data_IF_044543124001
#
_entry.id   IF_044543124001
#
_cell.length_a   1.000
_cell.length_b   1.000
_cell.length_c   1.000
_cell.angle_alpha   90.00
_cell.angle_beta   90.00
_cell.angle_gamma   90.00
#
_symmetry.space_group_name_H-M   'P 1'
#
loop_
_entity.id
_entity.type
_entity.pdbx_description
1 polymer ?
#
# COMPACT_ATOMS: atom_id res chain seq x y z
N UNK A 1 0.85 -7.40 -6.31
CA UNK A 1 1.23 -6.86 -4.57
C UNK A 1 2.40 -7.45 -4.63
N UNK A 2 2.27 -8.56 -3.79
CA UNK A 2 3.56 -9.57 -3.69
C UNK A 2 4.90 -8.68 -4.59
N UNK A 3 4.65 -9.03 -5.83
CA UNK A 3 6.14 -8.46 -6.77
C UNK A 3 5.66 -6.83 -6.93
N UNK A 4 4.93 -6.29 -7.19
CA UNK A 4 4.98 -4.67 -7.13
C UNK A 4 5.82 -3.73 -5.29
N UNK A 5 5.64 -4.63 -4.10
CA UNK A 5 6.08 -4.58 -2.93
C UNK A 5 7.33 -4.83 -2.89
N UNK A 6 7.63 -6.01 -3.16
CA UNK A 6 9.42 -6.69 -4.21
C UNK A 6 10.05 -5.25 -4.99
N UNK A 7 9.70 -5.38 -5.80
CA UNK A 7 10.11 -4.34 -6.95
C UNK A 7 10.01 -2.64 -6.28
N UNK A 8 8.94 -2.29 -5.43
CA UNK A 8 9.42 -0.90 -4.94
C UNK A 8 10.00 -0.70 -3.82
N UNK A 9 10.20 -1.91 -2.84
CA UNK A 9 10.86 -1.62 -1.71
C UNK A 9 11.63 -2.72 -1.63
N UNK A 10 12.40 -3.64 -2.03
CA UNK A 10 13.00 -4.70 -2.10
C UNK A 10 12.99 -5.44 -0.80
N UNK A 11 11.42 -5.45 -0.36
CA UNK A 11 11.36 -6.25 0.89
C UNK A 11 10.24 -7.55 0.18
N UNK A 12 10.48 -8.64 0.97
CA UNK A 12 9.55 -9.77 0.62
C UNK A 12 8.02 -9.40 1.32
N UNK A 13 6.85 -9.65 0.79
CA UNK A 13 6.01 -9.63 1.39
C UNK A 13 4.90 -10.87 1.33
N UNK A 14 4.47 -11.50 2.69
CA UNK A 14 3.60 -12.30 2.64
C UNK A 14 2.22 -11.42 3.29
N UNK A 15 0.81 -11.49 2.07
CA UNK A 15 -0.36 -11.14 2.25
C UNK A 15 -1.31 -11.72 3.40
N UNK A 16 -1.60 -11.80 4.54
CA UNK A 16 -2.51 -11.69 5.28
C UNK A 16 -3.88 -12.13 5.13
N UNK A 17 -4.13 -10.39 5.10
CA UNK A 17 -5.28 -9.60 5.14
C UNK A 17 -6.24 -8.99 3.53
N UNK A 18 -6.84 -8.61 3.39
CA UNK A 18 -8.08 -7.81 2.93
C UNK A 18 -7.84 -6.86 3.73
N UNK A 19 -7.38 -5.53 3.36
CA UNK A 19 -8.14 -3.65 4.01
C UNK A 19 -9.30 -3.81 4.00
N UNK A 20 -9.10 -3.16 2.58
CA UNK A 20 -10.28 -2.70 1.77
C UNK A 20 -10.34 -2.28 0.50
N UNK A 21 -11.50 -2.35 -0.19
CA UNK A 21 -11.42 -2.04 -1.74
C UNK A 21 -12.55 -0.98 -1.81
N UNK A 22 -11.40 0.21 -2.56
CA UNK A 22 -11.38 1.67 -2.53
C UNK A 22 -12.01 1.94 -4.45
N UNK A 23 -12.71 2.72 -4.60
CA UNK A 23 -13.02 3.28 -5.60
C UNK A 23 -13.00 4.58 -5.79
N UNK A 24 -12.24 5.24 -6.37
CA UNK A 24 -11.32 6.37 -6.49
C UNK A 24 -11.64 6.87 -7.85
N UNK A 25 -12.02 8.13 -8.09
CA UNK A 25 -11.46 9.21 -9.28
C UNK A 25 -10.59 9.66 -9.27
N UNK A 26 -9.91 9.81 -10.27
CA UNK A 26 -8.39 10.49 -10.26
C UNK A 26 -9.24 12.45 -10.64
N UNK A 27 -8.93 13.28 -9.95
CA UNK A 27 -9.90 14.59 -9.64
C UNK A 27 -9.20 15.20 -10.98
N UNK A 28 -8.20 15.24 -11.43
CA UNK A 28 -7.95 16.00 -12.71
C UNK A 28 -7.80 15.18 -14.11
N UNK A 29 -7.64 13.62 -14.15
CA UNK A 29 -7.49 12.48 -15.15
C UNK A 29 -8.84 12.26 -15.68
N UNK A 30 -9.54 12.13 -14.85
CA UNK A 30 -10.84 11.45 -14.70
C UNK A 30 -10.79 9.71 -15.14
N UNK A 31 -9.61 9.08 -14.87
CA UNK A 31 -9.64 7.87 -14.62
C UNK A 31 -10.15 7.44 -13.26
N UNK A 32 -10.21 6.20 -13.53
CA UNK A 32 -11.41 5.35 -12.23
C UNK A 32 -10.52 4.38 -12.07
N UNK A 33 -10.08 4.23 -10.70
CA UNK A 33 -9.18 3.26 -9.97
C UNK A 33 -10.21 2.46 -9.18
N UNK A 34 -9.82 0.96 -8.76
CA UNK A 34 -9.84 -0.14 -8.13
C UNK A 34 -9.62 -0.05 -7.53
N UNK A 35 -8.73 -0.08 -5.85
CA UNK A 35 -8.07 -0.05 -4.98
C UNK A 35 -8.26 -1.20 -4.58
N UNK A 36 -6.96 -2.41 -4.34
CA UNK A 36 -7.62 -3.46 -3.32
C UNK A 36 -5.80 -3.56 -2.30
N UNK A 37 -6.18 -2.93 -1.07
CA UNK A 37 -5.61 -2.76 0.31
C UNK A 37 -5.07 -4.07 0.66
N UNK A 38 -4.08 -4.77 1.00
CA UNK A 38 -3.70 -5.83 1.57
C UNK A 38 -3.01 -5.64 3.13
N UNK A 39 -2.83 -6.16 3.92
CA UNK A 39 -2.02 -6.15 5.13
C UNK A 39 -1.52 -7.64 5.21
N UNK A 40 0.17 -7.48 5.76
CA UNK A 40 0.77 -8.89 6.12
C UNK A 40 1.85 -8.76 6.70
N UNK A 41 3.00 -9.19 6.21
CA UNK A 41 4.23 -9.50 6.81
C UNK A 41 5.23 -8.94 5.81
N UNK A 42 6.04 -8.23 6.01
CA UNK A 42 6.99 -7.89 5.19
C UNK A 42 8.37 -8.42 6.11
N UNK A 43 8.83 -9.70 5.18
CA UNK A 43 10.03 -10.73 5.99
C UNK A 43 11.22 -10.77 6.34
N UNK A 44 11.57 -10.37 4.50
CA UNK A 44 13.36 -9.86 4.52
C UNK A 44 13.68 -9.21 3.28
N UNK A 45 14.55 -8.74 3.63
CA UNK A 45 14.88 -7.18 2.88
C UNK A 45 16.11 -7.72 2.11
N UNK A 46 16.38 -7.25 0.46
CA UNK A 46 17.43 -7.74 0.08
C UNK A 46 17.94 -6.40 -0.26
N UNK A 47 18.74 -5.42 0.14
CA UNK A 47 19.32 -3.88 0.42
C UNK A 47 20.30 -4.19 -0.99
N UNK A 48 20.84 -5.22 -1.93
CA UNK A 48 21.27 -5.36 -3.08
C UNK A 48 20.26 -5.30 -4.37
N UNK A 49 19.29 -5.50 -4.07
CA UNK A 49 18.07 -4.83 -5.10
C UNK A 49 17.79 -3.69 -5.47
N UNK A 50 18.07 -3.67 -6.79
CA UNK A 50 17.76 -2.25 -7.07
C UNK A 50 15.82 -2.10 -7.05
N UNK A 51 15.20 -0.41 -6.83
CA UNK A 51 14.34 -0.43 -7.23
C UNK A 51 13.96 0.27 -7.93
N UNK A 52 12.52 0.21 -8.27
CA UNK A 52 11.77 0.25 -9.94
C UNK A 52 12.45 2.42 -10.11
N UNK A 53 12.97 2.33 -10.94
CA UNK A 53 13.43 3.81 -11.72
C UNK A 53 12.90 5.14 -10.80
N UNK A 54 11.59 5.23 -10.67
CA UNK A 54 10.41 5.68 -9.99
C UNK A 54 10.73 6.08 -8.77
N UNK A 55 11.01 5.43 -8.23
CA UNK A 55 11.45 5.18 -6.60
C UNK A 55 12.46 5.68 -5.71
N UNK A 56 11.92 7.00 -5.09
CA UNK A 56 13.41 7.13 -4.80
C UNK A 56 14.05 6.33 -3.39
N UNK A 57 13.23 6.02 -2.85
CA UNK A 57 13.14 5.22 -1.38
C UNK A 57 12.33 4.45 -0.88
N UNK A 58 12.56 3.39 0.03
CA UNK A 58 11.09 3.30 1.11
C UNK A 58 11.40 3.23 2.28
N UNK A 59 10.49 3.85 2.99
CA UNK A 59 10.56 4.66 4.00
C UNK A 59 9.89 3.75 5.50
N UNK A 60 10.51 3.26 6.77
CA UNK A 60 9.58 2.32 7.74
C UNK A 60 9.00 4.10 8.47
N UNK A 61 7.83 4.48 8.33
CA UNK A 61 7.14 5.53 8.73
C UNK A 61 6.15 5.29 9.92
N UNK A 62 5.98 6.17 11.08
CA UNK A 62 4.59 5.66 11.62
C UNK A 62 3.48 6.70 11.54
N UNK A 63 2.32 6.59 12.30
CA UNK A 63 1.08 6.82 11.25
C UNK A 63 1.53 8.48 11.46
N UNK A 64 1.64 9.41 12.77
CA UNK A 64 1.82 10.23 12.65
C UNK A 64 2.35 11.41 11.77
N UNK A 65 3.67 10.52 11.09
CA UNK A 65 4.83 10.77 10.42
C UNK A 65 4.31 10.55 9.08
N UNK A 66 3.44 9.77 8.83
CA UNK A 66 2.74 9.92 7.69
C UNK A 66 1.48 11.05 7.29
N UNK A 67 0.67 11.01 8.72
CA UNK A 67 -0.64 12.64 8.33
C UNK A 67 0.45 13.79 8.57
N UNK A 68 1.29 14.06 8.73
CA UNK A 68 2.48 15.26 8.77
C UNK A 68 2.62 15.23 7.18
N UNK A 69 2.67 14.80 6.37
CA UNK A 69 2.89 14.85 4.90
C UNK A 69 1.39 14.48 4.12
N UNK A 70 0.16 14.45 4.43
CA UNK A 70 -0.83 14.31 3.61
C UNK A 70 -0.81 15.36 2.55
N UNK A 71 -0.07 16.79 2.17
CA UNK A 71 0.07 17.34 0.91
C UNK A 71 0.75 16.75 0.24
N UNK A 72 1.84 15.56 0.28
CA UNK A 72 2.77 15.27 -0.28
C UNK A 72 1.95 13.89 -1.09
N UNK A 73 1.32 13.02 -0.12
CA UNK A 73 1.04 12.20 -0.90
C UNK A 73 0.05 11.50 -1.62
N UNK A 74 0.54 10.89 -2.43
CA UNK A 74 0.08 10.42 -4.51
C UNK A 74 -1.62 10.63 -4.50
N UNK A 75 -2.05 10.23 -3.19
CA UNK A 75 -4.00 10.48 -3.46
C UNK A 75 -4.52 10.05 -1.86
N UNK A 76 -5.38 10.69 -1.60
CA UNK A 76 -6.12 10.55 -0.16
C UNK A 76 -6.34 9.11 0.38
N UNK A 77 -6.54 8.09 -0.41
CA UNK A 77 -6.52 7.06 -0.16
C UNK A 77 -5.44 6.43 0.27
N UNK A 78 -3.91 6.84 0.50
CA UNK A 78 -2.81 6.10 1.23
C UNK A 78 -3.38 6.25 2.98
N UNK A 79 -3.69 7.71 3.08
CA UNK A 79 -4.52 7.55 4.64
C UNK A 79 -5.77 6.98 4.96
N UNK A 80 -6.47 6.87 4.19
CA UNK A 80 -7.98 5.92 4.38
C UNK A 80 -7.23 4.29 4.72
N UNK A 81 -6.32 3.95 3.84
CA UNK A 81 -6.41 2.47 3.78
C UNK A 81 -5.32 2.38 5.38
N UNK A 82 -4.58 3.03 5.60
CA UNK A 82 -4.12 3.09 7.29
C UNK A 82 -4.99 3.25 8.17
N UNK A 83 -5.98 4.70 8.00
CA UNK A 83 -7.08 4.72 9.17
C UNK A 83 -7.99 3.31 9.27
N UNK A 84 -8.32 2.77 8.20
CA UNK A 84 -9.23 1.47 7.79
C UNK A 84 -8.37 0.30 8.53
N UNK A 85 -6.77 0.02 8.34
CA UNK A 85 -5.96 -0.92 8.97
C UNK A 85 -5.76 -0.69 10.54
N UNK A 86 -5.60 0.56 11.00
CA UNK A 86 -5.88 0.83 12.85
C UNK A 86 -7.64 0.20 13.18
N UNK A 87 -8.02 0.81 12.60
CA UNK A 87 -9.78 1.00 12.88
C UNK A 87 -9.96 -1.16 13.20
N UNK A 88 -9.01 -1.71 12.63
CA UNK A 88 -9.03 -3.47 12.53
C UNK A 88 -9.53 -3.75 11.51
N UNK A 89 -10.38 -3.42 10.38
CA UNK A 89 -10.43 -4.26 9.08
C UNK A 89 -9.46 -4.91 8.78
N UNK A 90 -10.07 -6.47 8.81
CA UNK A 90 -9.44 -7.33 8.30
C UNK A 90 -9.96 -8.41 7.52
N UNK A 91 -10.28 -8.67 5.79
CA UNK A 91 -11.13 -9.55 5.50
C UNK A 91 -9.89 -10.74 5.25
N UNK A 92 -10.80 -11.76 4.86
CA UNK A 92 -9.88 -13.04 4.43
C UNK A 92 -9.64 -13.07 3.41
N UNK A 93 -8.30 -13.55 2.97
CA UNK A 93 -7.86 -13.18 1.49
C UNK A 93 -8.44 -14.63 0.29
N UNK A 94 -9.74 -15.47 0.67
CA UNK A 94 -10.53 -16.28 0.34
C UNK A 94 -11.44 -15.59 -0.17
N UNK A 95 -11.76 -14.61 -0.10
CA UNK A 95 -12.86 -13.44 -0.68
C UNK A 95 -12.64 -13.20 -2.12
N UNK A 96 -11.41 -13.32 -2.76
CA UNK A 96 -10.75 -13.25 -3.61
C UNK A 96 -10.77 -14.49 -4.54
N UNK A 97 -11.51 -14.70 -5.77
CA UNK A 97 -11.27 -16.11 -6.37
C UNK A 97 -10.97 -15.92 -8.24
N UNK A 98 -9.71 -16.53 -8.69
CA UNK A 98 -9.30 -16.33 -9.71
C UNK A 98 -10.34 -16.88 -11.15
#
# INVERSE_FOLDING_TARGET
>A
MIRETQEETAWQFTPEHLVGIYRWIHPLKGDTYIRYCFSGQATQHDPTQALDDDIHQALWLTYEQIEARYTDLRSPLVLECFQDYMAGHRYPLDILHN
#
